data_IF_892205390517
#
_entry.id   IF_892205390517
#
_cell.length_a   1.000
_cell.length_b   1.000
_cell.length_c   1.000
_cell.angle_alpha   90.00
_cell.angle_beta   90.00
_cell.angle_gamma   90.00
#
_symmetry.space_group_name_H-M   'P 1'
#
loop_
_entity.id
_entity.type
_entity.pdbx_description
1 polymer ?
#
# COMPACT_ATOMS: atom_id res chain seq x y z
N UNK A 1 -0.75 -4.92 -11.14
CA UNK A 1 -0.20 -4.38 -9.76
C UNK A 1 -0.28 -2.68 -9.35
N UNK A 2 -1.40 -2.60 -8.18
CA UNK A 2 -1.80 -1.24 -7.94
C UNK A 2 -0.53 -1.24 -7.14
N UNK A 3 0.58 -0.70 -7.11
CA UNK A 3 1.75 -0.50 -6.38
C UNK A 3 1.24 1.12 -5.72
N UNK A 4 1.30 1.52 -4.69
CA UNK A 4 1.25 2.78 -3.99
C UNK A 4 1.79 3.26 -4.87
N UNK A 5 1.34 4.93 -5.12
CA UNK A 5 2.44 5.70 -6.12
C UNK A 5 3.63 6.41 -5.24
N UNK A 6 3.48 6.84 -3.67
CA UNK A 6 4.33 6.84 -2.65
C UNK A 6 5.67 5.93 -2.71
N UNK A 7 4.83 5.04 -2.54
CA UNK A 7 6.59 3.56 -2.55
C UNK A 7 7.25 3.67 -4.08
N UNK A 8 6.46 4.28 -5.00
CA UNK A 8 7.12 4.65 -6.84
C UNK A 8 8.07 5.63 -6.60
N UNK A 9 7.42 6.35 -5.90
CA UNK A 9 8.46 7.94 -5.91
C UNK A 9 9.26 7.65 -4.99
N UNK A 10 9.46 6.59 -3.96
CA UNK A 10 10.86 6.13 -3.30
C UNK A 10 11.65 5.80 -3.86
N UNK A 11 11.00 5.01 -4.77
CA UNK A 11 11.74 3.82 -5.63
C UNK A 11 12.88 4.47 -6.71
N UNK A 12 11.84 5.37 -7.21
CA UNK A 12 12.53 6.79 -8.27
C UNK A 12 13.68 7.70 -7.67
N UNK A 13 13.52 8.15 -6.55
CA UNK A 13 14.55 8.24 -5.58
C UNK A 13 16.07 8.06 -5.11
N UNK A 14 15.10 6.93 -4.87
CA UNK A 14 16.44 5.84 -4.16
C UNK A 14 17.21 5.53 -5.21
N UNK A 15 16.39 4.82 -6.31
CA UNK A 15 17.35 4.82 -7.75
C UNK A 15 18.38 5.47 -8.54
N UNK A 16 17.73 7.33 -8.09
CA UNK A 16 18.54 8.66 -8.92
C UNK A 16 19.76 8.56 -8.04
N UNK A 17 19.88 8.42 -6.74
CA UNK A 17 20.81 8.39 -5.61
C UNK A 17 22.02 7.26 -5.71
N UNK A 18 21.61 5.77 -6.19
CA UNK A 18 22.37 4.98 -6.59
C UNK A 18 22.97 5.16 -7.64
N UNK A 19 22.48 5.64 -8.44
CA UNK A 19 23.32 6.04 -10.13
C UNK A 19 24.08 7.28 -10.11
N UNK A 20 24.45 8.17 -8.94
CA UNK A 20 25.04 9.32 -8.50
C UNK A 20 24.53 10.37 -9.20
N UNK A 21 23.14 10.52 -9.56
CA UNK A 21 22.28 11.01 -10.21
C UNK A 21 21.52 12.30 -8.96
N UNK A 22 20.84 13.55 -9.75
CA UNK A 22 20.67 14.56 -8.41
C UNK A 22 19.15 13.65 -8.56
N UNK A 23 18.68 14.40 -7.12
CA UNK A 23 17.18 14.32 -6.56
C UNK A 23 16.37 14.31 -7.53
N UNK A 24 16.52 16.06 -7.82
CA UNK A 24 15.77 16.50 -9.21
C UNK A 24 15.37 15.44 -10.21
N UNK A 25 16.29 14.70 -10.39
CA UNK A 25 16.05 13.96 -11.87
C UNK A 25 15.10 12.46 -11.40
N UNK A 26 15.40 12.25 -10.06
CA UNK A 26 14.21 10.86 -9.69
C UNK A 26 13.04 11.75 -9.25
N UNK A 27 12.81 13.14 -8.95
CA UNK A 27 11.75 13.82 -9.08
C UNK A 27 10.76 13.56 -10.47
N UNK A 28 11.99 14.40 -11.17
CA UNK A 28 11.23 14.19 -12.75
C UNK A 28 10.87 13.57 -13.56
N UNK A 29 11.59 12.15 -13.79
CA UNK A 29 11.04 10.48 -13.54
C UNK A 29 9.81 10.50 -13.03
N UNK A 30 9.51 10.70 -11.93
CA UNK A 30 8.16 10.57 -11.26
C UNK A 30 7.18 11.01 -11.75
N UNK A 31 6.93 12.24 -12.16
CA UNK A 31 6.58 13.22 -12.58
C UNK A 31 6.19 12.95 -14.33
N UNK A 32 7.05 12.30 -15.09
CA UNK A 32 6.98 12.21 -16.29
C UNK A 32 6.04 10.99 -16.15
N UNK A 33 5.51 10.01 -15.41
CA UNK A 33 5.06 8.69 -15.37
C UNK A 33 3.73 8.68 -15.36
N UNK A 34 3.30 10.53 -15.24
CA UNK A 34 1.75 10.56 -15.01
C UNK A 34 0.81 9.77 -14.56
N UNK A 35 1.13 9.54 -13.68
CA UNK A 35 -0.18 8.61 -12.53
C UNK A 35 -1.05 9.76 -11.94
N UNK A 36 -2.06 9.20 -12.49
CA UNK A 36 -3.60 9.83 -11.93
C UNK A 36 -4.01 9.65 -10.51
N UNK A 37 -2.92 8.84 -10.11
CA UNK A 37 -3.03 8.77 -8.27
C UNK A 37 -3.64 9.74 -7.43
N UNK A 38 -4.52 9.87 -6.02
CA UNK A 38 -4.81 10.80 -5.12
C UNK A 38 -3.21 11.63 -4.78
N UNK A 39 -2.74 10.73 -4.35
CA UNK A 39 -1.02 10.98 -3.99
C UNK A 39 -0.17 11.79 -5.34
N UNK A 40 -0.10 10.94 -6.45
CA UNK A 40 0.51 11.94 -7.39
C UNK A 40 0.47 13.00 -8.03
N UNK A 41 -1.15 13.58 -7.98
CA UNK A 41 -1.73 14.93 -8.02
C UNK A 41 -1.53 15.41 -6.90
N UNK A 42 -1.84 15.33 -5.79
CA UNK A 42 -1.38 16.18 -4.38
C UNK A 42 0.25 16.66 -4.72
N UNK A 43 1.20 15.53 -4.97
CA UNK A 43 2.76 15.58 -4.87
C UNK A 43 2.74 16.52 -5.98
N UNK A 44 2.42 16.50 -6.99
CA UNK A 44 3.10 17.70 -8.62
C UNK A 44 2.09 18.84 -7.80
N UNK A 45 1.25 19.01 -7.72
CA UNK A 45 0.40 20.30 -7.15
C UNK A 45 1.82 20.83 -5.91
N UNK A 46 1.86 20.07 -5.27
CA UNK A 46 3.09 20.36 -3.65
C UNK A 46 4.34 20.69 -4.52
N UNK A 47 4.50 20.50 -5.17
CA UNK A 47 6.01 19.94 -6.04
C UNK A 47 6.16 21.71 -7.02
N UNK A 48 4.55 21.83 -7.46
CA UNK A 48 4.79 23.19 -7.83
C UNK A 48 4.77 24.69 -7.40
N UNK A 49 4.23 24.21 -6.07
CA UNK A 49 4.49 25.69 -4.65
C UNK A 49 5.59 25.33 -4.30
N UNK A 50 6.10 24.48 -3.97
CA UNK A 50 7.37 24.53 -3.11
C UNK A 50 8.34 25.70 -4.19
N UNK A 51 7.76 25.01 -5.58
CA UNK A 51 9.34 25.56 -6.59
C UNK A 51 8.82 27.26 -6.98
N UNK A 52 7.75 27.67 -6.41
CA UNK A 52 7.54 28.69 -6.80
C UNK A 52 7.39 29.71 -5.21
N UNK A 53 7.84 29.34 -4.37
CA UNK A 53 8.08 29.25 -2.64
C UNK A 53 6.40 29.89 -2.21
N UNK A 54 5.10 29.58 -2.65
CA UNK A 54 4.00 29.92 -2.38
C UNK A 54 3.79 28.81 -0.96
N UNK A 55 2.86 29.65 -0.20
CA UNK A 55 2.80 28.76 0.99
C UNK A 55 1.75 27.53 0.45
N UNK A 56 1.96 26.44 1.06
CA UNK A 56 1.39 25.19 0.64
C UNK A 56 0.04 24.78 1.21
N UNK A 57 -0.60 24.15 -0.09
CA UNK A 57 -2.34 24.33 0.41
C UNK A 57 -2.47 23.05 1.25
N UNK A 58 -3.49 23.14 2.55
CA UNK A 58 -3.35 21.49 3.22
C UNK A 58 -3.51 20.23 2.51
N UNK A 59 -2.49 19.57 2.67
CA UNK A 59 -2.56 18.39 2.16
C UNK A 59 -3.64 16.95 3.02
N UNK A 60 -4.35 16.23 2.25
CA UNK A 60 -4.49 15.02 3.13
C UNK A 60 -3.31 14.01 2.91
N UNK A 61 -2.14 14.07 3.59
CA UNK A 61 -0.82 12.76 3.59
C UNK A 61 -1.13 11.75 4.56
N UNK A 62 -0.93 10.97 4.14
CA UNK A 62 -0.88 9.41 5.73
C UNK A 62 0.71 10.23 6.02
N UNK A 63 1.00 9.25 6.56
CA UNK A 63 2.15 9.33 7.82
C UNK A 63 2.65 9.30 7.51
N UNK A 64 3.61 8.23 6.72
CA UNK A 64 4.24 7.99 5.55
C UNK A 64 4.85 8.94 4.61
N UNK A 65 3.73 8.95 4.12
CA UNK A 65 3.31 10.39 3.15
C UNK A 65 4.06 11.53 3.60
N UNK A 66 3.81 11.93 4.53
CA UNK A 66 4.42 13.37 5.30
C UNK A 66 5.90 12.99 5.57
N UNK A 67 6.04 11.97 6.38
CA UNK A 67 7.49 11.46 5.99
C UNK A 67 8.23 11.75 5.00
N UNK A 68 7.49 11.39 3.91
CA UNK A 68 8.75 11.14 2.63
C UNK A 68 8.60 12.71 2.28
N UNK A 69 7.66 13.07 2.20
CA UNK A 69 7.67 14.64 1.99
C UNK A 69 8.78 15.64 2.76
N UNK A 70 8.94 15.22 4.10
CA UNK A 70 9.92 15.73 4.91
C UNK A 70 11.67 15.89 4.51
N UNK A 71 11.31 14.40 4.30
CA UNK A 71 13.01 14.07 3.86
C UNK A 71 12.89 14.38 2.32
N UNK A 72 12.18 14.64 1.25
CA UNK A 72 12.34 15.12 0.21
C UNK A 72 13.05 16.59 0.43
N UNK A 73 12.30 17.17 1.65
CA UNK A 73 12.44 18.71 1.19
C UNK A 73 13.90 18.83 1.78
N UNK A 74 14.97 18.05 2.96
CA UNK A 74 15.60 17.87 3.79
C UNK A 74 16.88 17.52 2.44
N UNK A 75 16.31 16.11 1.63
CA UNK A 75 17.26 16.01 0.54
C UNK A 75 17.80 17.49 -1.00
N UNK A 76 16.76 18.27 -0.92
CA UNK A 76 16.68 19.20 -1.63
C UNK A 76 17.53 20.31 -1.15
N UNK A 77 17.29 20.29 0.36
CA UNK A 77 18.02 21.41 0.78
C UNK A 77 19.76 20.88 1.04
N UNK A 78 19.77 19.22 0.23
CA UNK A 78 21.59 19.46 0.30
C UNK A 78 22.22 17.85 1.74
N UNK A 79 21.01 17.82 2.51
CA UNK A 79 21.12 17.25 3.54
C UNK A 79 21.58 15.45 2.87
N UNK A 80 21.98 14.59 3.35
CA UNK A 80 22.35 13.01 2.90
C UNK A 80 21.10 12.59 2.94
N UNK A 81 20.02 12.09 2.15
CA UNK A 81 18.41 11.21 2.55
C UNK A 81 18.71 10.19 2.54
N UNK A 82 19.77 9.31 1.24
CA UNK A 82 19.64 7.66 1.34
C UNK A 82 19.46 6.52 2.42
N UNK A 83 19.82 6.75 3.58
CA UNK A 83 19.93 6.21 4.59
C UNK A 83 18.92 5.71 5.28
N UNK A 84 17.45 6.67 4.58
CA UNK A 84 16.42 6.97 5.74
C UNK A 84 15.62 7.04 4.74
N UNK A 85 15.80 7.16 2.94
CA UNK A 85 15.29 6.60 2.16
C UNK A 85 14.85 4.77 1.83
N UNK A 86 16.12 4.11 2.20
CA UNK A 86 15.92 2.78 2.60
C UNK A 86 14.88 2.13 3.85
N UNK A 87 15.52 3.15 5.06
CA UNK A 87 14.18 2.88 6.41
C UNK A 87 13.17 3.04 6.10
N UNK A 88 12.88 3.84 5.35
CA UNK A 88 11.52 4.58 4.91
C UNK A 88 10.72 3.36 3.86
N UNK A 89 11.41 2.99 2.84
CA UNK A 89 10.58 1.49 1.91
C UNK A 89 10.53 0.54 2.97
N UNK A 90 11.52 -0.08 3.34
CA UNK A 90 11.20 -1.13 4.69
C UNK A 90 10.58 -1.16 5.29
N UNK A 91 10.10 0.26 6.03
CA UNK A 91 8.72 0.69 6.94
C UNK A 91 7.35 0.50 6.12
N UNK A 92 7.79 1.19 4.99
CA UNK A 92 6.63 1.12 4.35
C UNK A 92 5.64 -0.48 3.63
N UNK A 93 7.04 -1.19 2.93
CA UNK A 93 6.92 -2.72 2.70
C UNK A 93 6.50 -3.59 3.71
N UNK A 94 7.42 -3.52 4.91
CA UNK A 94 6.51 -4.03 6.53
C UNK A 94 4.81 -3.99 6.70
N UNK A 95 4.85 -2.58 6.81
CA UNK A 95 3.00 -2.32 6.92
C UNK A 95 2.37 -2.33 5.94
N UNK A 96 2.82 -3.21 4.65
CA UNK A 96 1.93 -3.46 3.94
C UNK A 96 2.03 -5.03 3.78
N UNK A 97 3.11 -6.19 4.56
CA UNK A 97 2.70 -7.17 4.92
C UNK A 97 1.94 -7.27 5.96
N UNK A 98 1.93 -6.40 7.01
CA UNK A 98 0.92 -6.33 8.12
C UNK A 98 -0.23 -6.41 7.76
N UNK A 99 -0.80 -5.39 7.03
CA UNK A 99 -2.24 -5.18 6.27
C UNK A 99 -2.48 -6.31 5.43
N UNK A 100 -1.89 -7.35 4.92
CA UNK A 100 -2.36 -8.16 3.88
C UNK A 100 -2.07 -9.51 4.74
N UNK A 101 -1.15 -9.61 6.06
CA UNK A 101 -1.36 -10.73 6.74
C UNK A 101 -2.80 -10.55 8.26
N UNK A 102 -2.86 -9.30 7.96
CA UNK A 102 -4.39 -9.00 8.93
C UNK A 102 -5.67 -9.61 8.05
N UNK A 103 -6.09 -9.17 6.65
CA UNK A 103 -6.59 -9.59 5.73
C UNK A 103 -6.56 -11.33 5.43
N UNK A 104 -5.65 -11.95 5.20
CA UNK A 104 -5.65 -13.62 4.61
C UNK A 104 -5.80 -14.09 6.52
N UNK A 105 -5.75 -13.48 7.71
CA UNK A 105 -6.20 -14.45 8.78
C UNK A 105 -7.58 -14.46 8.98
N UNK A 106 -7.97 -13.82 8.26
CA UNK A 106 -10.08 -13.57 8.72
C UNK A 106 -10.40 -15.00 7.49
N UNK A 107 -9.40 -14.97 6.15
CA UNK A 107 -10.32 -15.60 4.90
C UNK A 107 -10.43 -17.23 5.37
N UNK A 108 -9.80 -17.87 6.60
CA UNK A 108 -9.62 -19.26 6.85
C UNK A 108 -11.23 -19.21 7.24
N UNK A 109 -11.61 -18.22 8.24
CA UNK A 109 -12.93 -18.16 9.33
C UNK A 109 -14.44 -17.77 8.49
N UNK A 110 -13.87 -16.49 7.01
CA UNK A 110 -14.92 -16.54 6.34
C UNK A 110 -15.30 -17.92 5.14
N UNK A 111 -14.20 -18.45 4.74
CA UNK A 111 -14.24 -19.76 4.08
C UNK A 111 -14.84 -20.60 4.89
N UNK A 112 -14.80 -21.08 6.07
CA UNK A 112 -15.69 -22.28 7.16
C UNK A 112 -17.23 -21.58 6.89
N UNK A 113 -17.59 -20.80 6.74
CA UNK A 113 -19.24 -20.56 6.54
C UNK A 113 -19.91 -21.14 5.21
N UNK A 114 -19.66 -20.66 4.24
CA UNK A 114 -19.99 -21.68 2.64
C UNK A 114 -19.78 -23.31 3.01
N UNK A 115 -18.70 -23.67 3.78
CA UNK A 115 -18.23 -24.99 3.69
C UNK A 115 -19.53 -25.86 4.68
N UNK A 116 -20.14 -24.88 5.84
CA UNK A 116 -20.65 -25.19 7.11
C UNK A 116 -22.02 -25.53 6.34
N UNK A 117 -22.32 -24.24 5.48
CA UNK A 117 -23.91 -24.61 4.60
C UNK A 117 -23.71 -25.60 3.49
N UNK A 118 -22.68 -26.09 3.38
CA UNK A 118 -22.70 -27.60 2.33
C UNK A 118 -22.22 -28.94 3.29
N UNK A 119 -21.75 -28.62 4.37
CA UNK A 119 -21.90 -30.24 5.15
C UNK A 119 -22.61 -30.53 5.68
N UNK A 120 -23.32 -29.02 6.52
CA UNK A 120 -24.37 -29.31 7.38
C UNK A 120 -25.93 -29.95 6.80
N UNK A 121 -26.11 -29.43 5.74
CA UNK A 121 -27.58 -30.32 4.84
C UNK A 121 -26.57 -31.72 4.26
N UNK A 122 -25.66 -32.08 4.11
CA UNK A 122 -24.96 -33.46 3.83
C UNK A 122 -24.78 -33.98 4.67
N UNK A 123 -24.88 -33.56 6.36
CA UNK A 123 -24.86 -34.31 7.63
C UNK A 123 -26.51 -34.95 8.11
N UNK A 124 -27.06 -33.54 7.56
CA UNK A 124 -28.55 -34.11 7.37
C UNK A 124 -29.30 -35.29 6.96
N UNK A 125 -28.59 -35.31 5.88
CA UNK A 125 -29.25 -36.02 4.86
C UNK A 125 -28.86 -37.68 4.94
N UNK A 126 -27.39 -37.63 5.87
CA UNK A 126 -26.99 -38.57 6.19
C UNK A 126 -27.24 -39.16 7.04
N UNK A 127 -28.27 -38.95 8.54
CA UNK A 127 -28.79 -39.13 9.45
C UNK A 127 -30.16 -39.27 9.13
N UNK A 128 -31.09 -38.61 8.07
CA UNK A 128 -32.26 -38.65 7.97
C UNK A 128 -32.74 -39.53 7.56
N UNK A 129 -31.80 -39.91 6.33
CA UNK A 129 -32.15 -41.38 5.25
C UNK A 129 -32.41 -42.17 6.10
N UNK A 130 -31.44 -43.19 6.89
CA UNK A 130 -31.30 -44.55 8.06
C UNK A 130 -32.53 -44.04 8.83
N UNK A 131 -32.55 -42.98 9.76
CA UNK A 131 -33.69 -42.44 10.27
C UNK A 131 -34.94 -42.77 10.21
N UNK A 132 -35.48 -42.23 8.91
CA UNK A 132 -36.84 -42.56 8.24
C UNK A 132 -37.18 -43.83 7.75
N UNK A 133 -35.64 -44.95 7.51
CA UNK A 133 -35.73 -46.36 6.95
C UNK A 133 -36.39 -46.62 8.08
N UNK A 134 -35.74 -46.86 9.53
CA UNK A 134 -35.74 -47.50 11.14
C UNK A 134 -37.40 -47.03 11.28
N UNK A 135 -38.22 -45.89 10.89
CA UNK A 135 -39.35 -45.27 11.14
C UNK A 135 -40.59 -46.12 10.11
N UNK A 136 -39.80 -46.48 9.57
CA UNK A 136 -41.09 -46.77 8.57
C UNK A 136 -41.52 -48.57 8.34
N UNK A 137 -40.72 -49.22 9.66
CA UNK A 137 -40.78 -50.57 10.12
C UNK A 137 -41.81 -50.25 11.36
#
# INVERSE_FOLDING_TARGET
>A
MNIPSSLVLVWDLRRAIERNQSLHMGLKRFLERDLKCKFALQFQNWWNHYRLQHQPPHFSWSMHQRVLIQLIQKGLAGTPIYDYLIELDAQMINSCEDDIEKHISLLPLILQIPLLGLLFPAILMLLLVPALKLLQL
#
